data_IF_308750884714
#
_entry.id   IF_308750884714
#
_cell.length_a   1.000
_cell.length_b   1.000
_cell.length_c   1.000
_cell.angle_alpha   90.00
_cell.angle_beta   90.00
_cell.angle_gamma   90.00
#
_symmetry.space_group_name_H-M   'P 1'
#
loop_
_entity.id
_entity.type
_entity.pdbx_description
1 polymer ?
#
# COMPACT_ATOMS: atom_id res chain seq x y z
N UNK A 1 13.78 4.06 0.56
CA UNK A 1 14.55 4.31 -0.19
C UNK A 1 13.99 6.18 0.33
N UNK A 2 15.33 6.66 0.07
CA UNK A 2 14.75 8.04 0.38
C UNK A 2 14.80 9.37 -0.48
N UNK A 3 14.33 9.54 -1.37
CA UNK A 3 14.52 10.23 -2.53
C UNK A 3 14.16 11.69 -1.64
N UNK A 4 15.07 12.32 -1.50
CA UNK A 4 15.26 13.92 -1.08
C UNK A 4 15.42 14.35 -2.23
N UNK A 5 14.75 14.26 -3.23
CA UNK A 5 14.81 15.52 -4.18
C UNK A 5 13.51 16.66 -4.18
N UNK A 6 14.20 17.79 -3.68
CA UNK A 6 13.24 19.03 -3.70
C UNK A 6 13.65 19.94 -5.05
N UNK A 7 12.23 20.23 -4.88
CA UNK A 7 12.39 21.32 -6.52
C UNK A 7 13.34 22.04 -6.92
N UNK A 8 14.08 22.15 -6.22
CA UNK A 8 15.47 23.33 -6.74
C UNK A 8 16.18 22.08 -7.54
N UNK A 9 16.70 20.72 -6.73
CA UNK A 9 16.90 19.72 -7.53
C UNK A 9 16.67 18.87 -8.74
N UNK A 10 15.41 19.03 -8.68
CA UNK A 10 14.94 18.25 -10.05
C UNK A 10 14.38 19.58 -11.04
N UNK A 11 14.89 20.69 -10.94
CA UNK A 11 14.74 21.70 -11.69
C UNK A 11 16.66 21.43 -12.42
N UNK A 12 17.32 21.45 -11.46
CA UNK A 12 18.83 21.27 -11.72
C UNK A 12 19.29 20.13 -12.90
N UNK A 13 17.97 18.90 -12.52
CA UNK A 13 18.36 17.71 -12.82
C UNK A 13 17.16 17.87 -14.14
N UNK A 14 16.74 18.84 -14.71
CA UNK A 14 15.93 19.09 -15.92
C UNK A 14 14.40 17.93 -15.92
N UNK A 15 14.18 17.50 -14.76
CA UNK A 15 13.11 16.31 -14.24
C UNK A 15 12.33 16.80 -13.56
N UNK A 16 11.37 18.75 -14.71
CA UNK A 16 9.86 19.21 -13.84
C UNK A 16 9.13 18.51 -14.21
N UNK A 17 8.71 17.49 -15.26
CA UNK A 17 7.39 16.64 -15.43
C UNK A 17 7.39 15.46 -14.44
N UNK A 18 8.36 14.99 -13.51
CA UNK A 18 8.57 14.30 -13.02
C UNK A 18 8.10 14.56 -11.50
N UNK A 19 8.32 15.70 -11.28
CA UNK A 19 7.59 16.74 -9.70
C UNK A 19 6.22 16.53 -9.70
N UNK A 20 5.36 16.76 -10.72
CA UNK A 20 4.01 16.67 -10.57
C UNK A 20 3.63 14.78 -10.38
N UNK A 21 4.52 13.65 -11.48
CA UNK A 21 3.81 12.43 -10.77
C UNK A 21 4.30 12.26 -9.76
N UNK A 22 5.19 12.86 -8.92
CA UNK A 22 6.23 12.72 -7.67
C UNK A 22 4.92 12.88 -6.51
N UNK A 23 4.48 14.22 -6.74
CA UNK A 23 3.78 14.67 -6.28
C UNK A 23 2.45 14.04 -5.78
N UNK A 24 1.63 13.50 -6.88
CA UNK A 24 0.50 12.42 -6.88
C UNK A 24 0.93 11.33 -6.07
N UNK A 25 2.26 11.06 -6.54
CA UNK A 25 2.36 9.47 -5.29
C UNK A 25 2.21 10.18 -3.91
N UNK A 26 2.89 11.31 -3.72
CA UNK A 26 2.93 11.50 -2.33
C UNK A 26 1.70 11.55 -1.83
N UNK A 27 0.79 12.26 -2.40
CA UNK A 27 -0.80 12.34 -2.31
C UNK A 27 -1.66 11.24 -1.93
N UNK A 28 -1.18 9.94 -2.62
CA UNK A 28 -1.45 8.73 -2.40
C UNK A 28 -1.07 8.10 -1.41
N UNK A 29 0.37 8.35 -1.21
CA UNK A 29 1.00 7.81 0.49
C UNK A 29 0.09 8.17 1.43
N UNK A 30 0.04 9.70 1.09
CA UNK A 30 -0.58 10.45 2.47
C UNK A 30 -1.57 10.18 2.78
N UNK A 31 -2.91 9.64 2.01
CA UNK A 31 -3.92 9.37 1.92
C UNK A 31 -4.39 7.64 2.91
N UNK A 32 -3.10 6.67 2.31
CA UNK A 32 -3.32 5.49 3.05
C UNK A 32 -3.02 5.80 4.23
N UNK A 33 -1.48 6.62 4.20
CA UNK A 33 -1.38 6.40 5.66
C UNK A 33 -2.09 6.88 6.70
N UNK A 34 -2.98 8.08 6.38
CA UNK A 34 -4.05 8.36 7.35
C UNK A 34 -5.08 7.63 7.30
N UNK A 35 -5.57 6.68 6.18
CA UNK A 35 -6.29 5.50 6.58
C UNK A 35 -6.17 4.31 7.55
N UNK A 36 -5.06 4.44 7.57
CA UNK A 36 -4.36 3.60 8.50
C UNK A 36 -4.58 3.88 9.69
N UNK A 37 -3.95 5.25 10.27
CA UNK A 37 -4.18 6.03 11.12
C UNK A 37 -5.70 6.02 11.74
N UNK A 38 -6.39 6.09 11.29
CA UNK A 38 -8.02 6.25 11.61
C UNK A 38 -8.60 4.85 12.07
N UNK A 39 -8.17 3.77 11.51
CA UNK A 39 -8.08 2.47 11.23
C UNK A 39 -7.14 2.12 12.87
N UNK A 40 -6.46 2.55 12.78
CA UNK A 40 -5.30 2.11 13.98
C UNK A 40 -6.26 2.30 15.41
N UNK A 41 -6.60 3.65 15.35
CA UNK A 41 -7.50 4.42 16.30
C UNK A 41 -8.82 4.28 16.36
N UNK A 42 -9.56 3.85 15.15
CA UNK A 42 -10.81 3.08 15.56
C UNK A 42 -10.38 1.95 16.61
N UNK A 43 -9.54 1.12 16.24
CA UNK A 43 -9.48 -0.21 16.85
C UNK A 43 -9.05 -0.38 18.01
N UNK A 44 -8.09 1.23 18.53
CA UNK A 44 -7.69 1.60 20.23
C UNK A 44 -9.35 2.18 20.80
N UNK A 45 -10.22 2.79 20.15
CA UNK A 45 -11.42 3.09 20.72
C UNK A 45 -12.37 1.97 20.64
N UNK A 46 -12.64 0.93 20.27
CA UNK A 46 -13.15 -0.25 20.50
C UNK A 46 -12.37 -1.03 21.74
N UNK A 47 -11.20 -1.32 21.64
CA UNK A 47 -10.58 -1.75 22.82
C UNK A 47 -10.97 -1.43 23.68
N UNK A 48 -10.86 0.11 24.02
CA UNK A 48 -11.02 0.83 25.44
C UNK A 48 -12.38 0.75 25.60
N UNK A 49 -13.54 0.83 24.94
CA UNK A 49 -15.08 0.37 25.06
C UNK A 49 -15.46 -0.85 25.88
N UNK A 50 -14.51 -2.09 25.05
CA UNK A 50 -15.14 -3.56 24.97
C UNK A 50 -14.32 -4.27 26.22
N UNK A 51 -12.94 -4.18 26.23
CA UNK A 51 -11.85 -4.93 26.74
C UNK A 51 -11.31 -4.12 27.86
N UNK A 52 -10.71 -2.86 27.64
CA UNK A 52 -10.09 -2.20 29.08
C UNK A 52 -11.43 -1.74 30.20
N UNK A 53 -11.95 -1.11 30.04
CA UNK A 53 -13.44 -0.90 30.87
C UNK A 53 -14.02 -2.14 31.42
N UNK A 54 -14.18 -3.31 30.82
CA UNK A 54 -14.56 -4.16 31.50
C UNK A 54 -13.40 -5.64 32.17
N UNK A 55 -12.09 -5.11 31.91
CA UNK A 55 -10.96 -5.97 32.15
C UNK A 55 -11.45 -6.69 33.67
N UNK A 56 -11.41 -7.51 34.27
CA UNK A 56 -12.20 -8.02 35.97
C UNK A 56 -10.85 -8.30 36.37
N UNK A 57 -9.92 -8.76 35.79
CA UNK A 57 -8.63 -9.52 36.12
C UNK A 57 -7.19 -9.06 35.47
N UNK A 58 -6.14 -8.72 36.67
CA UNK A 58 -4.78 -8.63 36.18
C UNK A 58 -4.62 -8.92 35.18
N UNK A 59 -4.23 -10.36 34.61
CA UNK A 59 -4.01 -10.88 33.17
C UNK A 59 -4.28 -10.32 32.03
N UNK A 60 -5.68 -10.18 32.10
CA UNK A 60 -6.33 -9.91 31.07
C UNK A 60 -6.26 -8.10 30.65
N UNK A 61 -5.84 -7.07 32.35
CA UNK A 61 -5.78 -5.90 32.34
C UNK A 61 -3.81 -5.75 31.53
N UNK A 62 -3.24 -6.37 31.45
CA UNK A 62 -1.88 -6.47 31.17
C UNK A 62 -1.36 -6.67 29.55
N UNK A 63 -2.81 -7.84 29.32
CA UNK A 63 -2.54 -8.14 27.73
C UNK A 63 -3.40 -7.24 26.77
N UNK A 64 -4.37 -6.95 27.24
CA UNK A 64 -5.33 -5.03 27.15
C UNK A 64 -4.16 -4.62 26.68
N UNK A 65 -3.96 -3.94 27.80
CA UNK A 65 -2.33 -3.10 28.21
C UNK A 65 -1.59 -3.37 26.56
N UNK A 66 -1.26 -4.31 26.40
CA UNK A 66 -0.94 -4.33 25.35
C UNK A 66 -0.93 -4.34 24.35
N UNK A 67 -2.25 -4.74 23.47
CA UNK A 67 -2.63 -4.49 22.71
C UNK A 67 -2.93 -2.96 22.10
N UNK A 68 -3.29 -2.19 23.36
CA UNK A 68 -3.06 -0.58 23.37
C UNK A 68 -1.84 -0.12 22.93
N UNK A 69 -1.16 -0.52 23.29
CA UNK A 69 0.76 -0.49 23.20
C UNK A 69 0.84 -0.64 21.65
N UNK A 70 0.96 -1.94 21.06
CA UNK A 70 1.38 -2.23 20.19
C UNK A 70 0.20 -1.06 19.14
N UNK A 71 -0.95 -1.05 19.10
CA UNK A 71 -1.40 0.33 18.23
C UNK A 71 -0.68 1.55 18.34
N UNK A 72 -0.23 1.97 19.58
CA UNK A 72 0.19 3.21 19.84
C UNK A 72 1.24 3.11 18.64
N UNK A 73 2.12 2.03 19.24
CA UNK A 73 3.62 2.03 17.91
C UNK A 73 3.23 2.50 16.70
N UNK A 74 2.08 1.64 16.29
CA UNK A 74 1.29 1.66 14.59
C UNK A 74 1.28 2.92 14.33
N UNK A 75 0.50 3.71 15.10
CA UNK A 75 -0.31 5.04 14.98
C UNK A 75 1.25 5.91 14.79
N UNK A 76 2.25 6.08 16.08
CA UNK A 76 3.65 6.85 15.85
C UNK A 76 3.98 6.49 14.65
N UNK A 77 4.38 4.87 14.03
CA UNK A 77 4.92 4.73 12.94
C UNK A 77 4.10 5.61 11.29
N UNK A 78 2.97 5.13 11.62
CA UNK A 78 2.13 5.90 10.48
C UNK A 78 2.15 7.72 10.54
N UNK A 79 2.08 8.05 11.59
CA UNK A 79 2.85 9.67 11.55
C UNK A 79 3.66 9.81 11.33
N UNK A 80 4.53 9.23 11.83
CA UNK A 80 6.18 9.80 11.14
C UNK A 80 6.26 9.76 9.44
N UNK A 81 5.47 8.44 9.11
CA UNK A 81 5.73 8.31 7.24
C UNK A 81 4.90 9.48 6.99
N UNK A 82 3.74 9.98 7.49
CA UNK A 82 2.48 11.13 6.60
C UNK A 82 3.87 12.32 6.95
N UNK A 83 3.70 12.57 8.31
CA UNK A 83 4.95 14.12 8.41
C UNK A 83 6.01 14.16 7.07
N UNK A 84 6.55 13.13 6.87
CA UNK A 84 7.55 12.95 5.95
C UNK A 84 6.94 12.91 4.39
N UNK A 85 5.97 12.53 4.25
CA UNK A 85 5.26 12.79 3.00
C UNK A 85 5.07 14.26 3.17
N UNK A 86 4.07 14.71 4.07
CA UNK A 86 4.00 16.01 3.97
C UNK A 86 4.97 17.29 3.77
N UNK A 87 6.18 17.12 4.57
CA UNK A 87 7.46 17.15 4.49
C UNK A 87 7.95 17.59 2.72
N UNK A 88 7.87 16.18 2.45
CA UNK A 88 8.56 16.23 0.58
C UNK A 88 7.06 16.76 -0.09
N UNK A 89 6.33 16.84 -0.13
CA UNK A 89 5.32 17.95 -0.66
C UNK A 89 5.22 19.47 -0.90
N UNK A 90 5.78 19.97 0.72
CA UNK A 90 6.50 21.51 0.72
C UNK A 90 7.39 21.20 -0.22
N UNK A 91 8.88 20.46 0.00
CA UNK A 91 9.92 20.60 -0.60
C UNK A 91 9.63 20.55 -2.35
N UNK A 92 8.48 19.72 -2.94
CA UNK A 92 8.35 19.51 -3.76
C UNK A 92 7.26 20.96 -4.33
N UNK A 93 7.13 22.25 -3.64
CA UNK A 93 6.75 23.44 -4.13
C UNK A 93 5.07 22.91 -3.82
N UNK A 94 4.41 22.02 -3.48
CA UNK A 94 3.19 21.69 -3.73
C UNK A 94 1.92 23.33 -3.60
N UNK A 95 1.15 22.97 -3.93
CA UNK A 95 -0.10 24.28 -3.98
C UNK A 95 -0.40 24.72 -2.85
N UNK A 96 -0.94 25.63 -2.00
CA UNK A 96 -1.27 26.24 -0.96
C UNK A 96 -2.65 25.21 -0.80
N UNK A 97 -3.65 25.03 -2.22
CA UNK A 97 -4.73 24.24 -1.38
C UNK A 97 -4.50 22.92 -1.18
N UNK A 98 -2.81 22.28 -1.59
CA UNK A 98 -3.35 20.65 -1.35
C UNK A 98 -2.52 20.82 0.17
N UNK A 99 -1.79 22.16 0.70
CA UNK A 99 -1.12 21.96 1.74
C UNK A 99 -2.34 22.37 3.14
N UNK A 100 -3.54 23.51 2.33
CA UNK A 100 -4.45 23.10 3.89
C UNK A 100 -5.36 22.08 3.84
N UNK A 101 -5.38 21.19 2.55
CA UNK A 101 -6.17 20.09 2.81
C UNK A 101 -4.86 19.00 3.58
N UNK A 102 -3.89 18.76 3.28
CA UNK A 102 -2.64 18.28 4.25
C UNK A 102 -2.16 18.62 5.20
N UNK A 103 -3.20 19.01 6.66
CA UNK A 103 -2.39 20.20 7.77
C UNK A 103 -1.24 19.17 8.69
N UNK A 104 -0.83 19.68 9.54
CA UNK A 104 0.39 19.14 10.35
C UNK A 104 -0.31 17.88 11.55
N UNK A 105 0.13 16.92 11.49
CA UNK A 105 -0.65 16.01 12.42
C UNK A 105 0.09 16.04 13.86
N UNK A 106 -0.55 16.73 14.76
CA UNK A 106 -0.72 16.68 16.25
C UNK A 106 -0.32 15.88 17.07
N UNK A 107 -0.06 15.67 18.19
CA UNK A 107 -0.11 14.78 19.13
C UNK A 107 -1.79 14.44 19.78
N UNK A 108 -2.57 15.76 20.00
CA UNK A 108 -3.49 16.03 20.11
C UNK A 108 -4.41 14.96 19.21
N UNK A 109 -4.26 15.28 17.99
CA UNK A 109 -5.33 14.62 16.75
C UNK A 109 -4.94 13.15 17.13
N UNK A 110 -4.14 12.25 17.41
CA UNK A 110 -3.61 11.06 17.67
C UNK A 110 -4.54 10.26 18.30
N UNK A 111 -5.20 11.29 19.83
CA UNK A 111 -5.81 10.70 20.65
C UNK A 111 -7.42 10.00 20.11
N UNK A 112 -7.41 8.55 20.62
CA UNK A 112 -8.38 7.80 20.33
C UNK A 112 -9.84 8.64 21.06
N UNK A 113 -10.91 8.73 20.15
CA UNK A 113 -12.11 9.08 20.75
C UNK A 113 -12.93 8.66 20.91
N UNK A 114 -13.81 8.54 21.81
CA UNK A 114 -15.30 7.82 22.42
C UNK A 114 -15.98 7.74 21.25
N UNK A 115 -16.34 8.97 20.50
CA UNK A 115 -17.06 9.23 19.14
C UNK A 115 -16.74 8.17 18.71
N UNK A 116 -15.73 7.93 17.87
CA UNK A 116 -15.95 6.94 16.92
C UNK A 116 -16.10 5.13 17.63
N UNK A 117 -16.03 5.39 18.94
CA UNK A 117 -16.07 3.71 19.25
C UNK A 117 -17.70 3.99 19.63
N UNK A 118 -18.47 5.17 19.54
CA UNK A 118 -20.01 5.06 19.60
C UNK A 118 -20.39 6.94 18.93
N UNK A 119 -20.53 6.19 17.86
CA UNK A 119 -21.14 7.89 16.85
C UNK A 119 -22.77 8.30 17.58
N UNK A 120 -22.94 7.23 17.99
CA UNK A 120 -24.89 7.93 18.67
C UNK A 120 -25.07 7.73 20.43
N UNK A 121 -23.57 7.98 20.58
CA UNK A 121 -23.81 8.58 22.05
C UNK A 121 -24.40 9.73 22.67
N UNK A 122 -25.00 9.61 23.20
CA UNK A 122 -25.71 11.23 23.97
C UNK A 122 -24.74 11.85 24.69
N UNK A 123 -24.70 12.67 24.58
CA UNK A 123 -23.29 14.01 24.99
C UNK A 123 -21.99 14.17 23.60
N UNK A 124 -22.31 13.44 22.89
CA UNK A 124 -20.99 13.70 21.95
C UNK A 124 -20.25 14.86 20.85
N UNK A 125 -21.72 15.99 21.01
CA UNK A 125 -21.96 16.84 20.46
C UNK A 125 -21.21 17.90 20.24
N UNK A 126 -20.20 17.22 20.75
CA UNK A 126 -18.30 18.92 20.47
C UNK A 126 -17.33 18.56 20.84
N UNK A 127 -16.99 16.93 20.44
CA UNK A 127 -15.92 16.53 20.59
C UNK A 127 -15.29 16.52 18.76
N UNK A 128 -15.01 17.46 18.67
CA UNK A 128 -14.54 18.03 17.19
C UNK A 128 -13.20 16.55 16.92
N UNK A 129 -14.02 15.71 15.97
CA UNK A 129 -13.02 14.54 15.73
C UNK A 129 -11.49 15.52 14.65
N UNK A 130 -10.41 15.13 15.03
CA UNK A 130 -9.39 15.70 14.14
C UNK A 130 -9.72 15.54 12.88
N UNK A 131 -8.94 17.16 12.20
CA UNK A 131 -9.64 16.96 10.43
C UNK A 131 -9.18 15.91 9.66
N UNK A 132 -8.02 15.02 10.19
CA UNK A 132 -8.21 13.77 8.82
C UNK A 132 -9.35 12.96 9.21
N UNK A 133 -10.37 12.91 10.12
CA UNK A 133 -11.46 12.04 9.91
C UNK A 133 -12.25 12.21 9.20
N UNK A 134 -12.84 13.97 8.12
CA UNK A 134 -13.47 14.27 7.71
C UNK A 134 -12.96 14.98 6.01
N UNK A 135 -11.82 14.66 5.75
CA UNK A 135 -11.06 14.39 4.78
C UNK A 135 -11.74 13.99 3.29
N UNK A 136 -11.85 12.66 3.32
CA UNK A 136 -13.01 11.94 2.08
C UNK A 136 -14.59 12.20 1.97
N UNK A 137 -14.78 13.11 2.88
CA UNK A 137 -16.35 13.24 3.09
C UNK A 137 -16.37 14.60 2.75
N UNK A 138 -17.80 14.07 2.03
CA UNK A 138 -18.18 15.72 1.70
C UNK A 138 -19.26 16.51 2.73
N UNK A 139 -18.93 18.13 2.24
CA UNK A 139 -19.21 18.74 3.14
C UNK A 139 -20.68 18.92 3.60
N UNK A 140 -21.57 18.23 2.92
CA UNK A 140 -22.83 17.76 2.93
C UNK A 140 -23.51 16.59 3.66
N UNK A 141 -22.17 15.74 4.10
CA UNK A 141 -23.11 14.34 4.51
C UNK A 141 -23.04 14.95 5.97
N UNK A 142 -24.45 14.36 5.96
CA UNK A 142 -24.52 14.22 7.49
C UNK A 142 -23.61 13.55 9.01
N UNK A 143 -23.22 14.90 9.85
CA UNK A 143 -22.47 14.25 10.79
C UNK A 143 -22.82 12.96 11.41
N UNK A 144 -23.49 12.18 11.29
CA UNK A 144 -23.57 11.05 11.84
C UNK A 144 -23.43 9.66 10.93
N UNK A 145 -23.09 10.17 9.48
CA UNK A 145 -23.18 9.05 9.03
C UNK A 145 -21.43 8.68 8.03
N UNK A 146 -20.98 9.53 8.99
CA UNK A 146 -19.07 9.60 8.36
C UNK A 146 -18.38 8.48 8.77
N UNK A 147 -18.74 8.05 10.04
CA UNK A 147 -18.50 6.55 10.51
C UNK A 147 -19.01 5.06 9.77
N UNK A 148 -19.89 5.25 8.96
CA UNK A 148 -20.38 4.53 8.18
C UNK A 148 -19.83 4.44 6.62
N UNK A 149 -19.49 5.75 6.52
CA UNK A 149 -18.93 6.09 5.17
C UNK A 149 -17.36 5.35 5.41
N UNK A 150 -17.02 5.67 6.72
CA UNK A 150 -15.15 5.31 6.69
C UNK A 150 -15.24 3.59 6.60
N UNK A 151 -16.23 2.68 6.97
CA UNK A 151 -15.87 1.42 7.27
C UNK A 151 -16.37 0.81 5.78
N UNK A 152 -17.32 1.45 5.31
CA UNK A 152 -17.57 1.12 4.01
C UNK A 152 -16.45 1.35 2.85
N UNK A 153 -15.64 1.99 2.57
CA UNK A 153 -14.76 2.50 2.14
C UNK A 153 -13.19 1.74 2.48
N UNK A 154 -13.18 1.77 3.85
CA UNK A 154 -12.35 0.19 4.38
C UNK A 154 -12.69 -0.96 3.61
N UNK A 155 -14.05 -1.29 3.69
CA UNK A 155 -14.46 -2.62 3.56
C UNK A 155 -14.13 -2.55 1.89
N UNK A 156 -14.39 -1.70 1.22
CA UNK A 156 -14.26 -1.60 -0.49
C UNK A 156 -13.17 -2.11 -0.78
N UNK A 157 -11.58 -1.54 0.04
CA UNK A 157 -10.13 -1.85 -0.16
C UNK A 157 -9.85 -2.93 0.07
N UNK A 158 -10.08 -3.39 1.62
CA UNK A 158 -10.07 -4.60 2.06
C UNK A 158 -10.43 -5.54 1.00
N UNK A 159 -11.73 -5.85 0.41
CA UNK A 159 -12.23 -6.57 -0.69
C UNK A 159 -11.32 -6.68 -2.16
N UNK A 160 -11.28 -5.06 -2.62
CA UNK A 160 -10.36 -5.06 -4.04
C UNK A 160 -8.84 -5.55 -3.31
N UNK A 161 -8.36 -5.78 -1.90
CA UNK A 161 -7.01 -6.11 -2.50
C UNK A 161 -7.53 -7.41 -1.92
N UNK A 162 -8.32 -8.31 -1.54
CA UNK A 162 -8.55 -9.70 -1.40
C UNK A 162 -8.69 -10.21 -2.68
N UNK A 163 -9.22 -9.85 -3.85
CA UNK A 163 -9.85 -10.08 -4.76
C UNK A 163 -8.25 -9.73 -5.56
N UNK A 164 -7.48 -8.75 -5.94
CA UNK A 164 -6.45 -8.70 -6.32
C UNK A 164 -5.54 -10.21 -5.74
N UNK A 165 -5.66 -10.33 -4.80
CA UNK A 165 -4.56 -11.33 -4.12
C UNK A 165 -4.93 -12.43 -4.49
N UNK A 166 -6.08 -12.84 -4.77
CA UNK A 166 -6.92 -14.29 -5.67
C UNK A 166 -6.25 -14.12 -7.00
N UNK A 167 -6.32 -13.03 -7.90
CA UNK A 167 -6.41 -12.95 -9.20
C UNK A 167 -4.38 -13.18 -9.43
N UNK A 168 -3.95 -12.67 -8.42
CA UNK A 168 -2.39 -12.99 -8.61
C UNK A 168 -1.98 -14.10 -8.23
N UNK A 169 -2.50 -15.24 -7.04
CA UNK A 169 -2.46 -16.34 -6.96
C UNK A 169 -2.89 -17.18 -8.19
N UNK A 170 -3.61 -16.83 -8.99
CA UNK A 170 -4.59 -17.15 -9.93
C UNK A 170 -3.22 -17.25 -11.25
N UNK A 171 -3.16 -15.85 -11.90
CA UNK A 171 -1.78 -15.52 -12.37
C UNK A 171 -0.50 -16.05 -12.05
N UNK A 172 -0.06 -16.19 -10.99
CA UNK A 172 1.52 -17.26 -10.29
C UNK A 172 1.63 -18.81 -10.96
N UNK A 173 0.37 -19.13 -11.35
CA UNK A 173 -0.10 -20.81 -11.46
C UNK A 173 -0.05 -20.56 -13.39
N UNK A 174 -0.80 -19.94 -13.57
CA UNK A 174 -1.05 -19.60 -14.87
C UNK A 174 0.92 -19.24 -15.87
N UNK A 175 1.36 -18.02 -14.78
CA UNK A 175 2.93 -18.01 -15.55
C UNK A 175 3.68 -18.87 -15.05
N UNK A 176 3.71 -19.98 -14.09
CA UNK A 176 4.31 -21.16 -14.02
C UNK A 176 4.47 -22.35 -15.32
N UNK A 177 3.04 -22.17 -15.91
CA UNK A 177 2.30 -22.96 -16.83
C UNK A 177 3.05 -21.92 -18.34
N UNK A 178 3.40 -20.88 -18.12
CA UNK A 178 3.40 -20.23 -19.56
C UNK A 178 5.13 -20.34 -19.65
N UNK A 179 5.89 -20.37 -18.48
CA UNK A 179 7.32 -20.06 -18.49
C UNK A 179 7.84 -21.50 -19.12
N UNK A 180 6.89 -22.26 -18.61
CA UNK A 180 7.90 -24.14 -18.70
C UNK A 180 7.46 -24.06 -20.55
N UNK A 181 6.35 -23.38 -20.85
CA UNK A 181 5.35 -23.32 -22.25
C UNK A 181 6.78 -22.79 -22.92
N UNK A 182 7.18 -21.81 -22.45
CA UNK A 182 7.56 -20.59 -23.49
C UNK A 182 9.11 -21.07 -23.33
N UNK A 183 9.94 -21.82 -22.37
CA UNK A 183 11.14 -22.73 -22.63
C UNK A 183 11.10 -23.79 -23.98
N UNK A 184 9.72 -24.82 -23.77
CA UNK A 184 9.65 -25.62 -24.69
C UNK A 184 9.46 -25.51 -25.83
N UNK A 185 8.81 -23.96 -26.10
CA UNK A 185 8.90 -23.30 -27.48
C UNK A 185 10.31 -23.20 -27.64
N UNK A 186 11.20 -22.14 -27.40
CA UNK A 186 12.43 -21.63 -27.34
C UNK A 186 13.22 -23.37 -28.17
N UNK A 187 12.99 -24.04 -27.03
CA UNK A 187 13.56 -25.25 -27.42
C UNK A 187 13.82 -25.82 -29.18
N UNK A 188 12.03 -25.85 -29.45
CA UNK A 188 11.83 -26.20 -30.38
C UNK A 188 12.55 -25.10 -31.45
N UNK A 189 12.23 -24.22 -31.40
CA UNK A 189 13.13 -22.84 -32.38
C UNK A 189 14.19 -22.99 -32.53
N UNK A 190 14.86 -23.42 -31.48
CA UNK A 190 15.98 -23.88 -31.66
C UNK A 190 16.65 -25.35 -32.49
N UNK A 191 15.87 -26.27 -32.12
CA UNK A 191 15.83 -27.32 -33.22
C UNK A 191 15.82 -27.45 -34.38
N UNK A 192 14.76 -26.26 -34.63
CA UNK A 192 14.50 -26.19 -36.18
C UNK A 192 15.20 -25.12 -36.75
N UNK A 193 15.94 -23.86 -35.85
CA UNK A 193 17.45 -23.60 -36.32
C UNK A 193 18.59 -24.26 -36.48
N UNK A 194 18.50 -25.38 -35.80
CA UNK A 194 19.85 -26.84 -35.42
C UNK A 194 19.45 -27.15 -36.89
N UNK A 195 18.71 -27.78 -37.35
CA UNK A 195 18.03 -28.42 -38.80
C UNK A 195 18.95 -27.85 -39.90
N UNK A 196 17.97 -26.53 -39.93
CA UNK A 196 18.56 -25.96 -41.37
C UNK A 196 19.82 -25.55 -41.26
N UNK A 197 20.94 -25.39 -40.13
CA UNK A 197 22.14 -24.52 -39.90
C UNK A 197 22.99 -25.96 -40.53
N UNK A 198 22.85 -27.43 -40.00
CA UNK A 198 23.34 -28.72 -40.58
C UNK A 198 22.79 -28.84 -41.72
N UNK A 199 22.00 -28.53 -42.78
CA UNK A 199 21.25 -28.16 -43.76
C UNK A 199 22.41 -27.76 -44.79
N UNK A 200 22.55 -26.33 -44.16
CA UNK A 200 23.48 -25.71 -45.15
C UNK A 200 24.82 -25.82 -45.28
N UNK A 201 25.10 -26.79 -43.85
CA UNK A 201 26.42 -27.34 -43.52
C UNK A 201 27.45 -26.50 -42.87
N UNK A 202 26.95 -25.81 -41.93
CA UNK A 202 27.43 -24.12 -40.96
C UNK A 202 27.32 -25.61 -39.67
N UNK A 203 28.71 -25.93 -39.44
CA UNK A 203 28.85 -26.42 -37.88
C UNK A 203 28.64 -25.96 -36.96
N UNK A 204 29.00 -23.91 -37.20
CA UNK A 204 29.14 -23.56 -35.91
C UNK A 204 27.79 -23.26 -35.77
N UNK A 205 26.81 -23.18 -36.29
CA UNK A 205 25.46 -22.65 -36.05
C UNK A 205 25.16 -23.76 -35.35
N UNK A 206 25.24 -25.14 -35.84
CA UNK A 206 24.46 -26.01 -35.54
C UNK A 206 25.45 -26.15 -34.25
N UNK A 207 26.49 -26.55 -34.04
CA UNK A 207 26.83 -26.61 -32.32
C UNK A 207 26.24 -25.62 -31.78
N UNK A 208 26.05 -24.33 -31.89
CA UNK A 208 25.33 -23.13 -31.29
C UNK A 208 24.20 -23.42 -31.13
N UNK A 209 22.99 -23.75 -31.85
CA UNK A 209 21.86 -24.15 -31.90
C UNK A 209 21.09 -25.32 -30.73
N UNK A 210 22.88 -26.79 -30.76
CA UNK A 210 22.47 -27.69 -29.82
C UNK A 210 23.08 -27.47 -28.27
N UNK A 211 23.73 -26.20 -28.16
CA UNK A 211 23.86 -25.61 -26.81
C UNK A 211 22.59 -24.85 -26.17
N UNK A 212 22.04 -24.24 -27.07
CA UNK A 212 20.74 -23.33 -26.96
C UNK A 212 19.67 -24.30 -26.19
N UNK A 213 19.44 -25.29 -27.13
CA UNK A 213 18.30 -26.69 -26.92
C UNK A 213 18.76 -27.13 -25.87
N UNK A 214 20.09 -27.78 -25.06
CA UNK A 214 20.00 -28.12 -24.06
C UNK A 214 19.71 -27.21 -22.85
N UNK A 215 19.68 -26.09 -22.96
CA UNK A 215 19.85 -24.87 -21.80
C UNK A 215 18.59 -24.78 -21.73
N UNK A 216 17.80 -24.74 -23.09
CA UNK A 216 16.15 -24.50 -22.19
C UNK A 216 15.51 -25.56 -22.32
N UNK A 217 15.83 -26.68 -22.31
CA UNK A 217 15.64 -27.98 -22.04
C UNK A 217 15.36 -27.95 -20.84
N UNK A 218 16.70 -27.95 -20.18
CA UNK A 218 17.28 -27.84 -18.69
C UNK A 218 16.27 -26.74 -17.66
N UNK A 219 16.26 -25.47 -18.45
CA UNK A 219 15.49 -24.40 -17.77
C UNK A 219 14.02 -24.83 -17.75
N UNK A 220 13.44 -25.93 -18.55
CA UNK A 220 12.28 -26.02 -18.86
C UNK A 220 11.80 -27.57 -17.32
N UNK A 221 12.84 -28.20 -17.32
CA UNK A 221 12.56 -29.22 -16.31
C UNK A 221 12.89 -28.30 -14.58
N UNK A 222 13.56 -27.02 -14.93
CA UNK A 222 13.50 -26.77 -13.10
C UNK A 222 12.35 -25.97 -12.89
N UNK A 223 11.00 -25.76 -14.43
CA UNK A 223 10.48 -25.22 -13.86
C UNK A 223 9.06 -26.44 -13.01
N UNK A 224 9.15 -27.73 -13.74
CA UNK A 224 8.27 -28.68 -13.14
C UNK A 224 8.43 -28.90 -11.59
#
# INVERSE_FOLDING_TARGET
>A
LDTYIGLPRCSDLGLNGLVEHELQLRKGQANDVLHEIRLALADKAVLFRTEVRHGRNYTMKSHTWRKVADLDTVVKRYATVYQRCRRQMIALGADSSILDWYKPLNQNDLTASTAVADPNARGHRHDSLSWFWTIDIPKDTDKNNWMSEFYQVHWLRAKAKKDRWVEEVELLQLEQGWTQNFFSHQATLWKERGARAVLAGDRGLACYAARQIDMYTKLGRICQ
#
